data_IF_020372794269
#
_entry.id   IF_020372794269
#
_cell.length_a   1.000
_cell.length_b   1.000
_cell.length_c   1.000
_cell.angle_alpha   90.00
_cell.angle_beta   90.00
_cell.angle_gamma   90.00
#
_symmetry.space_group_name_H-M   'P 1'
#
loop_
_entity.id
_entity.type
_entity.pdbx_description
1 polymer ?
#
# COMPACT_ATOMS: atom_id res chain seq x y z
N UNK A 1 -5.98 36.42 -6.00
CA UNK A 1 -7.04 35.55 -6.92
C UNK A 1 -6.95 34.43 -7.61
N UNK A 2 -6.30 35.09 -8.89
CA UNK A 2 -6.04 34.48 -9.99
C UNK A 2 -4.92 33.13 -9.88
N UNK A 3 -4.03 33.63 -9.48
CA UNK A 3 -2.78 33.08 -9.14
C UNK A 3 -3.42 31.16 -7.83
N UNK A 4 -3.93 31.56 -6.91
CA UNK A 4 -4.31 30.99 -5.72
C UNK A 4 -5.42 29.35 -6.36
N UNK A 5 -6.23 30.50 -7.20
CA UNK A 5 -7.38 29.18 -8.38
C UNK A 5 -6.65 28.32 -9.07
N UNK A 6 -5.18 28.55 -10.05
CA UNK A 6 -4.21 27.68 -10.45
C UNK A 6 -3.68 26.86 -9.63
N UNK A 7 -3.27 27.23 -8.31
CA UNK A 7 -2.64 26.29 -7.20
C UNK A 7 -3.47 25.33 -7.16
N UNK A 8 -4.62 25.70 -6.68
CA UNK A 8 -5.59 24.60 -6.09
C UNK A 8 -6.07 23.89 -7.15
N UNK A 9 -6.29 24.13 -8.25
CA UNK A 9 -6.13 23.10 -9.85
C UNK A 9 -5.11 22.19 -9.90
N UNK A 10 -3.89 22.45 -9.48
CA UNK A 10 -2.62 21.98 -9.57
C UNK A 10 -2.72 20.72 -8.55
N UNK A 11 -2.99 21.10 -7.51
CA UNK A 11 -3.34 20.16 -6.50
C UNK A 11 -4.19 19.19 -6.52
N UNK A 12 -5.20 19.52 -7.39
CA UNK A 12 -6.25 18.18 -7.40
C UNK A 12 -5.92 17.15 -8.02
N UNK A 13 -4.60 17.99 -9.50
CA UNK A 13 -4.62 16.75 -10.67
C UNK A 13 -3.25 15.85 -9.86
N UNK A 14 -2.79 16.12 -8.93
CA UNK A 14 -1.76 15.53 -7.73
C UNK A 14 -2.81 14.12 -7.28
N UNK A 15 -3.58 14.09 -6.69
CA UNK A 15 -4.36 12.79 -6.13
C UNK A 15 -3.85 11.86 -7.02
N UNK A 16 -2.88 10.96 -6.85
CA UNK A 16 -2.46 10.10 -7.15
C UNK A 16 -3.62 8.99 -6.93
N UNK A 17 -3.92 8.30 -7.43
CA UNK A 17 -3.24 6.67 -7.98
C UNK A 17 -3.23 5.32 -7.46
N UNK A 18 -4.01 5.66 -5.80
CA UNK A 18 -3.85 4.51 -4.79
C UNK A 18 -4.25 3.43 -5.58
N UNK A 19 -3.42 2.66 -5.67
CA UNK A 19 -3.49 0.76 -6.48
C UNK A 19 -2.77 0.04 -5.60
N UNK A 20 -3.18 -1.12 -5.53
CA UNK A 20 -2.67 -2.31 -4.61
C UNK A 20 -0.93 -2.88 -4.95
N UNK A 21 -0.44 -2.89 -3.70
CA UNK A 21 1.00 -3.22 -4.01
C UNK A 21 1.60 -4.29 -3.39
N UNK A 22 2.39 -5.10 -4.51
CA UNK A 22 3.06 -6.25 -3.83
C UNK A 22 4.27 -6.31 -2.47
N UNK A 23 4.14 -6.44 -1.41
CA UNK A 23 4.78 -6.24 -0.05
C UNK A 23 5.68 -7.23 0.21
N UNK A 24 6.79 -7.18 0.63
CA UNK A 24 7.54 -8.12 1.23
C UNK A 24 8.03 -7.97 2.43
N UNK A 25 7.88 -9.09 3.30
CA UNK A 25 8.96 -8.98 4.85
C UNK A 25 10.22 -9.01 5.18
N UNK A 26 10.40 -8.12 5.98
CA UNK A 26 11.82 -8.03 6.46
C UNK A 26 12.06 -8.59 7.62
N UNK A 27 13.22 -8.39 7.75
CA UNK A 27 13.61 -9.02 9.45
C UNK A 27 14.29 -7.99 10.13
N UNK A 28 14.52 -6.72 9.78
CA UNK A 28 14.91 -5.91 10.33
C UNK A 28 14.18 -4.61 10.49
N UNK A 29 13.41 -4.08 11.54
CA UNK A 29 12.88 -3.11 11.48
C UNK A 29 13.21 -1.70 10.70
N UNK A 30 14.39 -1.36 11.05
CA UNK A 30 14.76 -0.27 10.25
C UNK A 30 14.52 -0.04 8.74
N UNK A 31 14.44 -1.19 7.79
CA UNK A 31 14.15 -1.72 6.82
C UNK A 31 12.94 -1.19 5.94
N UNK A 32 11.89 -1.38 6.98
CA UNK A 32 10.94 -1.68 6.94
C UNK A 32 9.42 -0.02 6.41
N UNK A 33 9.64 -0.12 5.17
CA UNK A 33 8.58 1.42 5.00
C UNK A 33 7.37 1.66 5.71
N UNK A 34 7.20 -0.03 6.22
CA UNK A 34 5.62 -0.10 6.67
C UNK A 34 5.63 -0.92 7.87
N UNK A 35 5.20 -0.94 9.63
CA UNK A 35 5.32 -1.50 10.82
C UNK A 35 3.80 -2.34 9.99
N UNK A 36 3.96 -3.87 10.30
CA UNK A 36 2.58 -4.40 10.53
C UNK A 36 2.63 -5.21 11.95
N UNK A 37 1.50 -5.36 12.45
CA UNK A 37 1.00 -6.02 14.06
C UNK A 37 0.00 -6.72 13.44
N UNK A 38 0.08 -7.68 13.68
CA UNK A 38 -0.59 -8.97 14.14
C UNK A 38 -1.70 -8.55 15.45
N UNK A 39 -2.75 -8.63 15.41
CA UNK A 39 -3.89 -7.82 16.56
C UNK A 39 -5.04 -9.49 16.33
N UNK A 40 -5.54 -9.36 17.74
CA UNK A 40 -6.56 -10.77 17.97
C UNK A 40 -8.12 -10.21 17.16
N UNK A 41 -8.46 -9.25 17.39
CA UNK A 41 -9.68 -8.63 17.04
C UNK A 41 -9.62 -7.40 15.99
N UNK A 42 -10.21 -7.71 15.47
CA UNK A 42 -10.57 -6.71 14.10
C UNK A 42 -10.94 -5.42 14.85
N UNK A 43 -11.67 -4.75 15.37
CA UNK A 43 -11.92 -3.41 16.08
C UNK A 43 -10.43 -3.31 16.73
N UNK A 44 -9.36 -3.43 16.84
CA UNK A 44 -7.88 -3.30 17.15
C UNK A 44 -6.73 -2.56 15.88
N UNK A 45 -7.37 -3.12 14.42
CA UNK A 45 -6.87 -2.68 13.55
C UNK A 45 -7.18 -1.24 13.01
N UNK A 46 -5.74 -0.75 12.52
CA UNK A 46 -5.82 0.50 11.95
C UNK A 46 -6.31 0.33 10.12
N UNK A 47 -5.92 -0.76 9.91
CA UNK A 47 -5.93 -1.50 8.63
C UNK A 47 -6.07 -3.17 8.28
N UNK A 48 -7.58 -3.17 7.96
CA UNK A 48 -7.63 -4.88 7.68
C UNK A 48 -7.43 -5.05 6.33
N UNK A 49 -6.47 -6.53 6.13
CA UNK A 49 -5.80 -7.20 4.85
C UNK A 49 -6.26 -8.09 4.93
N UNK A 50 -6.52 -9.09 3.47
CA UNK A 50 -6.61 -10.42 3.12
C UNK A 50 -5.50 -10.92 2.44
N UNK A 51 -4.59 -11.56 3.47
CA UNK A 51 -3.74 -12.55 2.41
C UNK A 51 -3.96 -13.65 1.46
N UNK A 52 -3.31 -13.24 0.49
CA UNK A 52 -3.49 -14.58 -0.60
C UNK A 52 -2.15 -15.46 -0.92
N UNK A 53 -2.40 -16.41 -1.17
CA UNK A 53 -1.32 -17.63 -1.63
C UNK A 53 -0.71 -16.91 -3.32
N UNK A 54 -2.21 -16.59 -4.12
CA UNK A 54 -2.19 -16.10 -5.54
C UNK A 54 -1.27 -14.64 -5.80
N UNK A 55 -0.72 -14.42 -6.72
CA UNK A 55 -0.25 -13.15 -6.85
C UNK A 55 -1.19 -12.32 -7.60
N UNK A 56 -2.19 -12.93 -8.92
CA UNK A 56 -2.64 -12.63 -9.96
C UNK A 56 -3.70 -11.91 -8.78
N UNK A 57 -4.54 -12.39 -7.85
CA UNK A 57 -5.27 -12.02 -6.88
C UNK A 57 -5.07 -10.44 -6.07
N UNK A 58 -3.76 -9.88 -6.08
CA UNK A 58 -3.55 -8.81 -5.61
C UNK A 58 -3.44 -7.88 -6.68
N UNK A 59 -4.43 -7.55 -7.35
CA UNK A 59 -4.72 -6.36 -7.96
C UNK A 59 -4.62 -5.22 -8.21
N UNK A 60 -3.79 -4.73 -8.82
CA UNK A 60 -3.43 -2.87 -8.58
C UNK A 60 -4.54 -2.16 -8.70
N UNK A 61 -5.78 -2.51 -9.53
CA UNK A 61 -6.76 -1.78 -10.42
C UNK A 61 -8.09 -1.89 -9.26
N UNK A 62 -8.17 -2.76 -8.24
CA UNK A 62 -9.06 -3.24 -7.32
C UNK A 62 -9.50 -3.05 -5.84
N UNK A 63 -8.29 -2.02 -5.78
CA UNK A 63 -8.16 -2.02 -4.05
C UNK A 63 -8.78 -2.48 -3.24
N UNK A 64 -8.77 -4.02 -2.96
CA UNK A 64 -9.45 -4.85 -2.29
C UNK A 64 -9.18 -5.07 -1.08
N UNK A 65 -8.33 -4.66 -0.68
CA UNK A 65 -7.50 -5.13 0.55
C UNK A 65 -6.87 -6.63 0.51
N UNK A 66 -6.41 -6.49 -0.71
CA UNK A 66 -5.68 -8.21 -0.96
C UNK A 66 -4.66 -8.18 -0.80
N UNK A 67 -3.31 -8.79 -0.12
CA UNK A 67 -1.78 -8.53 -0.14
C UNK A 67 -1.29 -9.93 -0.64
N UNK A 68 -0.20 -9.79 -1.08
CA UNK A 68 0.43 -11.14 -2.15
C UNK A 68 2.08 -10.71 -1.14
N UNK A 69 2.71 -11.69 -0.14
CA UNK A 69 4.06 -11.46 0.25
C UNK A 69 4.70 -12.21 -0.17
N UNK A 70 5.43 -11.41 -1.00
CA UNK A 70 6.65 -11.69 -1.46
C UNK A 70 7.75 -12.18 -0.68
N UNK A 71 8.91 -12.86 -1.00
CA UNK A 71 10.08 -13.13 0.08
C UNK A 71 11.13 -12.43 -0.98
N UNK A 72 11.05 -11.69 -1.73
CA UNK A 72 12.22 -11.18 -3.03
C UNK A 72 11.68 -9.86 -2.88
N UNK A 73 12.66 -9.08 -2.30
CA UNK A 73 12.42 -7.03 -2.63
C UNK A 73 11.87 -6.73 -4.11
N UNK A 74 12.67 -7.57 -4.96
CA UNK A 74 12.48 -7.27 -6.58
C UNK A 74 11.30 -7.58 -6.88
N UNK A 75 10.37 -8.56 -6.29
CA UNK A 75 9.24 -8.88 -6.87
C UNK A 75 8.40 -8.06 -6.20
N UNK A 76 8.45 -7.12 -5.26
CA UNK A 76 7.38 -6.33 -4.05
C UNK A 76 7.39 -4.92 -5.56
N UNK A 77 6.29 -4.30 -5.14
CA UNK A 77 6.25 -2.95 -6.18
C UNK A 77 6.38 -1.88 -5.48
N UNK A 78 6.43 -2.04 -4.48
CA UNK A 78 7.19 -0.66 -3.23
C UNK A 78 8.48 -1.43 -2.92
N UNK A 79 9.65 -0.63 -3.36
CA UNK A 79 11.06 -0.74 -3.34
C UNK A 79 11.49 -0.25 -2.58
N UNK A 80 12.47 -0.63 -1.28
CA UNK A 80 12.57 0.42 -0.25
C UNK A 80 14.33 1.13 -0.93
#
# INVERSE_FOLDING_TARGET
>A
MRVSIIIALLSIIYVQTASAQKVYSTDRQYQADVKVFVVDHEYQADLIVYKTDKDYRAKKSENKGIWFFTTKEYQADKKG
#
